data_IF_846846929476
#
_entry.id   IF_846846929476
#
_cell.length_a   1.000
_cell.length_b   1.000
_cell.length_c   1.000
_cell.angle_alpha   90.00
_cell.angle_beta   90.00
_cell.angle_gamma   90.00
#
_symmetry.space_group_name_H-M   'P 1'
#
loop_
_entity.id
_entity.type
_entity.pdbx_description
1 polymer ?
#
# COMPACT_ATOMS: atom_id res chain seq x y z
N UNK A 1 -21.90 -17.39 16.80
CA UNK A 1 -22.80 -16.09 17.05
C UNK A 1 -23.32 -15.10 16.07
N UNK A 2 -24.51 -14.78 15.84
CA UNK A 2 -25.04 -13.86 15.30
C UNK A 2 -24.21 -13.17 14.40
N UNK A 3 -24.41 -13.23 13.29
CA UNK A 3 -23.26 -12.37 12.02
C UNK A 3 -24.23 -11.35 12.17
N UNK A 4 -24.28 -9.99 12.62
CA UNK A 4 -24.44 -8.83 12.54
C UNK A 4 -23.93 -8.43 10.89
N UNK A 5 -24.88 -8.40 10.15
CA UNK A 5 -24.47 -7.58 8.74
C UNK A 5 -24.24 -6.59 9.11
N UNK A 6 -23.14 -6.20 8.22
CA UNK A 6 -22.70 -5.04 8.14
C UNK A 6 -23.08 -4.19 7.16
N UNK A 7 -22.96 -2.97 6.70
CA UNK A 7 -22.61 -2.09 5.56
C UNK A 7 -21.57 -1.32 5.45
N UNK A 8 -20.78 -2.05 4.79
CA UNK A 8 -19.13 -1.68 4.99
C UNK A 8 -18.74 -0.74 3.69
N UNK A 9 -17.99 0.26 3.65
CA UNK A 9 -17.50 0.91 2.76
C UNK A 9 -15.88 0.82 2.28
N UNK A 10 -15.76 0.70 1.10
CA UNK A 10 -13.93 -0.05 1.14
C UNK A 10 -13.53 1.23 0.33
N UNK A 11 -12.29 2.04 0.34
CA UNK A 11 -11.51 2.83 0.02
C UNK A 11 -10.25 2.77 -0.32
N UNK A 12 -9.96 2.38 -1.60
CA UNK A 12 -8.39 2.20 -1.78
C UNK A 12 -8.05 2.81 -3.43
N UNK A 13 -6.48 3.12 -3.01
CA UNK A 13 -5.92 4.02 -4.65
C UNK A 13 -4.48 3.11 -4.68
N UNK A 14 -4.72 1.97 -5.28
CA UNK A 14 -3.42 1.09 -5.90
C UNK A 14 -3.28 0.16 -7.20
N UNK A 15 -2.72 0.12 -7.88
CA UNK A 15 -2.64 -1.33 -9.07
C UNK A 15 -3.01 -2.34 -8.69
N UNK A 16 -2.57 -3.35 -9.63
CA UNK A 16 -2.14 -4.55 -9.49
C UNK A 16 -0.82 -5.04 -8.68
N UNK A 17 -1.01 -5.54 -8.12
CA UNK A 17 0.07 -6.73 -7.24
C UNK A 17 -0.33 -7.54 -5.79
N UNK A 18 0.42 -7.50 -4.72
CA UNK A 18 0.37 -7.74 -3.54
C UNK A 18 -0.85 -6.96 -3.20
N UNK A 19 -1.09 -6.03 -2.45
CA UNK A 19 -1.94 -4.74 -2.39
C UNK A 19 -3.37 -4.85 -2.84
N UNK A 20 -3.60 -5.30 -4.03
CA UNK A 20 -4.92 -5.33 -4.96
C UNK A 20 -5.40 -6.80 -4.25
N UNK A 21 -4.66 -7.93 -4.37
CA UNK A 21 -4.57 -9.52 -4.27
C UNK A 21 -5.19 -9.70 -2.62
N UNK A 22 -4.49 -9.03 -1.84
CA UNK A 22 -4.82 -8.69 -0.57
C UNK A 22 -6.30 -8.31 0.00
N UNK A 23 -6.72 -7.13 -0.89
CA UNK A 23 -7.97 -6.27 -0.87
C UNK A 23 -8.61 -7.47 -1.60
N UNK A 24 -8.83 -7.55 -2.37
CA UNK A 24 -9.38 -8.70 -3.18
C UNK A 24 -10.15 -9.93 -1.99
N UNK A 25 -9.18 -10.64 -1.22
CA UNK A 25 -9.75 -11.72 -0.19
C UNK A 25 -10.49 -10.91 0.83
N UNK A 26 -9.43 -10.04 1.43
CA UNK A 26 -10.23 -9.54 2.47
C UNK A 26 -11.97 -9.13 2.18
N UNK A 27 -12.30 -8.51 0.65
CA UNK A 27 -13.41 -7.91 0.36
C UNK A 27 -14.53 -9.46 0.30
N UNK A 28 -14.18 -10.20 -0.33
CA UNK A 28 -14.25 -11.45 -1.16
C UNK A 28 -14.87 -11.79 0.94
N UNK A 29 -14.14 -12.38 1.57
CA UNK A 29 -14.24 -12.83 2.93
C UNK A 29 -15.76 -12.10 3.68
N UNK A 30 -15.39 -11.10 3.42
CA UNK A 30 -16.58 -9.81 3.87
C UNK A 30 -17.84 -10.49 3.38
N UNK A 31 -18.33 -10.36 1.93
CA UNK A 31 -19.11 -10.98 1.32
C UNK A 31 -20.03 -11.94 1.47
N UNK A 32 -19.02 -12.79 1.22
CA UNK A 32 -19.19 -13.85 1.90
C UNK A 32 -19.60 -14.44 3.36
N UNK A 33 -19.30 -13.66 4.43
CA UNK A 33 -19.68 -13.86 5.96
C UNK A 33 -21.34 -12.88 5.90
N UNK A 34 -21.79 -12.52 4.48
CA UNK A 34 -22.71 -11.55 4.79
C UNK A 34 -23.40 -10.55 4.97
N UNK A 35 -22.31 -9.56 4.73
CA UNK A 35 -21.89 -8.18 5.04
C UNK A 35 -22.08 -7.19 3.62
N UNK A 36 -22.93 -6.45 3.37
CA UNK A 36 -23.26 -5.14 2.32
C UNK A 36 -21.64 -4.62 1.86
N UNK A 37 -21.19 -4.89 1.02
CA UNK A 37 -19.95 -4.10 0.57
C UNK A 37 -19.93 -3.11 -0.76
N UNK A 38 -19.69 -2.03 -0.56
CA UNK A 38 -19.14 -0.93 -1.58
C UNK A 38 -18.27 -0.61 -1.68
N UNK A 39 -17.23 -0.38 -3.00
CA UNK A 39 -16.00 0.40 -2.92
C UNK A 39 -15.75 1.77 -3.70
N UNK A 40 -15.24 2.27 -3.27
CA UNK A 40 -14.24 4.03 -4.09
C UNK A 40 -13.10 3.22 -4.63
N UNK A 41 -13.24 4.12 -5.38
CA UNK A 41 -11.33 4.01 -5.85
C UNK A 41 -11.35 5.23 -7.10
N UNK A 42 -10.00 5.16 -7.30
CA UNK A 42 -9.82 6.25 -8.52
C UNK A 42 -9.68 5.47 -10.23
N UNK A 43 -9.46 5.85 -11.26
CA UNK A 43 -9.98 5.19 -12.50
C UNK A 43 -8.17 4.41 -12.67
N UNK A 44 -7.23 4.91 -12.27
CA UNK A 44 -5.74 4.13 -12.19
C UNK A 44 -5.91 2.59 -11.73
N UNK A 45 -7.16 2.49 -10.65
CA UNK A 45 -7.57 1.10 -9.87
C UNK A 45 -7.98 -0.17 -10.90
N UNK A 46 -8.60 0.83 -12.33
CA UNK A 46 -9.58 -0.31 -13.03
C UNK A 46 -8.56 -0.46 -14.78
N UNK A 47 -7.08 -1.94 -13.68
CA UNK A 47 -6.51 -2.58 -14.57
C UNK A 47 -6.84 -3.80 -14.80
N UNK A 48 -7.74 -4.41 -14.14
CA UNK A 48 -8.37 -5.77 -14.63
C UNK A 48 -7.76 -6.88 -13.86
N UNK A 49 -7.29 -6.72 -13.10
CA UNK A 49 -6.19 -7.67 -12.37
C UNK A 49 -7.50 -7.74 -10.57
N UNK A 50 -7.90 -8.58 -10.36
CA UNK A 50 -8.89 -9.13 -9.64
C UNK A 50 -9.52 -7.92 -9.35
N UNK A 51 -10.63 -7.77 -10.43
CA UNK A 51 -11.38 -6.44 -10.36
C UNK A 51 -12.59 -6.86 -9.10
N UNK A 52 -12.77 -5.99 -8.19
CA UNK A 52 -13.58 -5.73 -7.06
C UNK A 52 -14.94 -5.88 -7.43
N UNK A 53 -15.34 -5.10 -8.53
CA UNK A 53 -16.77 -4.89 -8.99
C UNK A 53 -17.40 -6.31 -9.52
N UNK A 54 -16.63 -7.50 -9.46
CA UNK A 54 -17.09 -8.29 -9.73
C UNK A 54 -17.67 -9.26 -8.33
N UNK A 55 -17.28 -9.11 -7.13
CA UNK A 55 -17.58 -9.01 -5.91
C UNK A 55 -18.42 -8.04 -4.75
N UNK A 56 -18.14 -6.93 -5.44
CA UNK A 56 -18.65 -5.85 -4.47
C UNK A 56 -19.98 -5.66 -4.96
N UNK A 57 -21.16 -4.79 -4.02
CA UNK A 57 -22.37 -4.58 -4.44
C UNK A 57 -22.45 -3.46 -5.78
N UNK A 58 -21.55 -2.80 -5.27
CA UNK A 58 -21.23 -1.26 -6.35
C UNK A 58 -19.71 -0.90 -6.29
N UNK A 59 -19.37 -0.86 -7.36
CA UNK A 59 -18.18 -0.38 -7.41
C UNK A 59 -18.00 1.29 -7.84
N UNK A 60 -17.52 2.48 -7.12
CA UNK A 60 -17.47 3.83 -7.49
C UNK A 60 -16.64 4.29 -7.86
N UNK A 61 -15.95 4.37 -8.99
CA UNK A 61 -14.72 5.19 -9.96
C UNK A 61 -15.07 6.62 -9.95
N UNK A 62 -14.29 7.50 -8.92
CA UNK A 62 -14.42 8.88 -8.66
C UNK A 62 -12.99 9.34 -9.59
N UNK A 63 -13.20 10.27 -10.62
CA UNK A 63 -12.44 10.69 -11.10
C UNK A 63 -11.35 12.07 -10.34
N UNK A 64 -10.07 11.64 -10.84
CA UNK A 64 -9.55 12.36 -10.07
C UNK A 64 -8.85 13.59 -10.68
N UNK A 65 -8.80 15.12 -10.47
CA UNK A 65 -8.78 15.82 -10.87
C UNK A 65 -7.29 15.87 -11.80
N UNK A 66 -7.34 16.17 -12.81
CA UNK A 66 -5.80 16.79 -13.72
C UNK A 66 -4.92 17.19 -13.21
N UNK A 67 -3.51 16.64 -12.79
CA UNK A 67 -2.59 17.18 -12.02
C UNK A 67 -1.17 17.66 -13.02
N UNK A 68 -0.96 17.16 -14.30
CA UNK A 68 -0.03 17.01 -15.56
C UNK A 68 0.02 18.46 -15.80
N UNK A 69 1.67 18.90 -15.62
CA UNK A 69 1.98 20.19 -16.03
C UNK A 69 3.05 19.61 -17.67
N UNK A 70 2.72 20.63 -19.06
CA UNK A 70 3.76 20.19 -19.90
C UNK A 70 4.97 20.68 -20.02
N UNK A 71 5.63 21.13 -18.75
CA UNK A 71 6.92 21.88 -18.66
C UNK A 71 7.90 21.20 -18.16
N UNK A 72 7.25 19.86 -18.40
CA UNK A 72 9.49 18.60 -17.96
C UNK A 72 9.84 18.49 -16.75
N UNK A 73 10.78 18.18 -16.46
CA UNK A 73 11.67 17.80 -15.63
C UNK A 73 12.19 18.64 -14.32
N UNK A 74 11.28 19.81 -14.35
CA UNK A 74 11.55 20.70 -12.88
C UNK A 74 10.62 21.02 -12.13
N UNK A 75 9.38 19.89 -12.83
CA UNK A 75 8.01 20.19 -12.06
C UNK A 75 7.73 19.08 -10.77
N UNK A 76 8.93 18.32 -10.92
CA UNK A 76 8.47 17.27 -10.28
C UNK A 76 7.84 17.21 -8.48
N UNK A 77 8.34 18.58 -8.04
CA UNK A 77 7.62 19.32 -6.74
C UNK A 77 6.62 19.74 -6.59
N UNK A 78 6.46 20.55 -7.65
CA UNK A 78 4.95 21.60 -8.00
C UNK A 78 3.97 19.91 -8.32
N UNK A 79 4.21 19.29 -9.21
CA UNK A 79 3.69 18.15 -9.59
C UNK A 79 3.26 17.37 -8.01
N UNK A 80 4.01 17.24 -7.43
CA UNK A 80 3.49 16.07 -5.97
C UNK A 80 2.65 17.17 -4.86
N UNK A 81 3.44 18.52 -5.11
CA UNK A 81 2.21 19.03 -4.12
C UNK A 81 0.45 19.48 -4.78
N UNK A 82 0.62 19.32 -6.55
CA UNK A 82 -0.84 19.39 -7.23
C UNK A 82 -1.38 18.35 -7.13
N UNK A 83 -0.43 16.73 -7.05
CA UNK A 83 -0.88 15.39 -6.95
C UNK A 83 -1.97 15.43 -5.42
N UNK A 84 -0.62 15.36 -4.32
CA UNK A 84 -1.47 15.51 -3.16
C UNK A 84 -2.83 16.64 -3.02
N UNK A 85 -3.03 17.60 -3.63
CA UNK A 85 -4.45 18.38 -3.63
C UNK A 85 -5.63 17.64 -4.66
N UNK A 86 -4.73 17.14 -5.42
CA UNK A 86 -5.60 16.20 -6.43
C UNK A 86 -6.39 14.58 -5.83
N UNK A 87 -5.47 14.28 -4.88
CA UNK A 87 -5.99 12.97 -4.20
C UNK A 87 -6.35 13.36 -2.83
N UNK A 88 -6.11 14.72 -2.33
CA UNK A 88 -7.29 15.15 -1.40
C UNK A 88 -8.56 15.37 -1.53
N UNK A 89 -8.48 16.24 -2.66
CA UNK A 89 -9.63 16.57 -3.31
C UNK A 89 -10.51 15.52 -3.47
N UNK A 90 -10.08 14.41 -4.57
CA UNK A 90 -10.93 12.69 -4.48
C UNK A 90 -10.87 12.28 -3.36
N UNK A 91 -10.79 12.52 -2.30
CA UNK A 91 -10.81 11.57 -0.98
C UNK A 91 -12.04 12.55 -0.22
N UNK A 92 -11.93 13.89 -0.25
CA UNK A 92 -12.83 14.21 0.16
C UNK A 92 -14.66 14.03 -0.42
N UNK A 93 -14.35 14.03 -1.70
CA UNK A 93 -15.26 13.51 -2.86
C UNK A 93 -16.02 12.05 -1.87
N UNK A 94 -15.40 11.36 -2.11
CA UNK A 94 -15.30 10.02 -1.74
C UNK A 94 -15.97 9.87 -0.55
N UNK A 95 -15.61 10.49 0.20
CA UNK A 95 -15.61 10.58 1.84
C UNK A 95 -17.20 10.77 2.42
N UNK A 96 -17.60 12.54 1.25
CA UNK A 96 -18.96 13.11 1.23
C UNK A 96 -19.77 11.38 0.62
N UNK A 97 -19.53 10.99 -0.21
CA UNK A 97 -21.08 10.02 -0.50
C UNK A 97 -20.83 8.95 0.15
N UNK A 98 -19.66 8.84 0.73
CA UNK A 98 -19.61 7.64 1.56
C UNK A 98 -20.91 7.70 2.81
N UNK A 99 -20.33 8.89 3.48
CA UNK A 99 -21.29 9.79 4.74
C UNK A 99 -22.26 9.98 4.45
N UNK A 100 -23.05 9.75 2.91
CA UNK A 100 -24.70 10.16 2.63
C UNK A 100 -24.91 9.13 2.51
N UNK A 101 -24.13 7.77 2.12
CA UNK A 101 -25.13 6.03 2.42
C UNK A 101 -25.52 5.30 3.28
N UNK A 102 -24.66 6.18 4.52
CA UNK A 102 -25.15 5.61 5.98
C UNK A 102 -24.09 4.38 6.03
N UNK A 103 -23.01 4.24 5.89
CA UNK A 103 -22.52 3.01 5.86
C UNK A 103 -21.73 2.89 7.66
N UNK A 104 -21.93 1.80 8.33
CA UNK A 104 -21.30 1.73 9.34
C UNK A 104 -19.81 1.71 9.95
N UNK A 105 -19.04 1.27 8.35
CA UNK A 105 -17.62 1.58 8.92
C UNK A 105 -17.22 1.49 7.30
N UNK A 106 -15.88 2.79 7.52
CA UNK A 106 -15.12 2.30 6.07
C UNK A 106 -13.58 1.56 6.33
N UNK A 107 -13.93 0.26 5.39
CA UNK A 107 -12.28 -0.51 5.60
C UNK A 107 -11.23 0.98 4.28
N UNK A 108 -10.27 1.49 4.89
CA UNK A 108 -9.30 2.55 4.19
C UNK A 108 -8.32 1.28 3.90
N UNK A 109 -7.96 1.57 2.58
CA UNK A 109 -6.47 1.24 2.16
C UNK A 109 -5.46 2.39 2.36
N UNK A 110 -3.89 1.40 1.65
CA UNK A 110 -2.84 1.79 1.57
C UNK A 110 -2.94 2.96 0.11
N UNK A 111 -2.41 4.31 -0.02
CA UNK A 111 -2.50 5.12 -1.41
C UNK A 111 -1.63 5.12 -2.10
N UNK A 112 -1.17 4.88 -2.84
CA UNK A 112 -0.06 4.57 -4.11
C UNK A 112 0.58 5.90 -4.19
N UNK A 113 0.14 7.12 -3.87
CA UNK A 113 0.87 8.59 -4.01
C UNK A 113 1.16 8.76 -2.29
N UNK A 114 0.51 8.40 -1.48
CA UNK A 114 0.77 9.08 0.05
C UNK A 114 0.94 7.96 1.31
N UNK A 115 0.49 6.39 0.84
CA UNK A 115 0.77 5.73 1.41
C UNK A 115 -0.46 5.18 2.79
N UNK A 116 -0.30 6.15 3.36
CA UNK A 116 -1.32 7.06 4.27
C UNK A 116 -2.24 7.97 3.68
N UNK A 117 -3.46 7.60 3.37
CA UNK A 117 -4.59 8.25 2.51
C UNK A 117 -4.98 9.77 3.11
N UNK A 118 -5.21 10.48 2.68
CA UNK A 118 -6.17 12.00 3.29
C UNK A 118 -7.47 11.66 3.76
N UNK A 119 -8.52 10.34 3.54
CA UNK A 119 -9.41 9.86 3.39
C UNK A 119 -10.38 10.61 4.83
N UNK A 120 -9.53 9.72 5.56
CA UNK A 120 -9.53 9.95 7.47
C UNK A 120 -10.25 11.34 7.56
N UNK A 121 -9.28 12.17 6.89
CA UNK A 121 -9.57 13.42 7.76
C UNK A 121 -10.93 14.54 7.22
N UNK A 122 -11.89 13.52 6.51
CA UNK A 122 -13.23 13.91 5.85
C UNK A 122 -14.11 12.96 6.32
N UNK A 123 -13.69 11.87 6.90
CA UNK A 123 -14.63 10.78 7.31
C UNK A 123 -15.70 11.29 8.51
N UNK A 124 -17.01 11.63 8.39
CA UNK A 124 -17.62 10.84 9.68
C UNK A 124 -18.05 9.78 10.20
N UNK A 125 -17.87 8.76 9.62
CA UNK A 125 -18.14 7.49 9.46
C UNK A 125 -16.67 6.46 10.24
N UNK A 126 -16.94 5.83 11.14
CA UNK A 126 -16.18 5.66 11.83
C UNK A 126 -14.94 4.66 10.31
N UNK A 127 -13.48 5.01 10.61
CA UNK A 127 -12.74 4.23 9.64
C UNK A 127 -11.56 3.07 10.52
N UNK A 128 -11.43 2.03 9.72
CA UNK A 128 -10.18 1.35 9.90
C UNK A 128 -9.45 1.62 8.56
N UNK A 129 -8.19 1.84 9.19
CA UNK A 129 -6.99 1.51 8.24
C UNK A 129 -5.82 0.55 7.77
N UNK A 130 -6.49 -0.50 6.86
CA UNK A 130 -4.95 -1.49 7.01
C UNK A 130 -4.08 -0.79 6.25
N UNK A 131 -2.61 -1.02 6.99
CA UNK A 131 -1.65 -0.07 6.51
C UNK A 131 -0.55 -1.26 6.61
N UNK A 132 -0.08 -2.10 5.73
CA UNK A 132 0.80 -3.13 5.64
C UNK A 132 2.75 -2.44 6.20
N UNK A 133 2.84 -1.50 5.54
CA UNK A 133 3.79 -0.51 6.15
C UNK A 133 3.87 0.86 5.78
N UNK A 134 4.58 1.79 6.89
CA UNK A 134 4.61 3.11 6.67
C UNK A 134 5.39 3.20 5.10
N UNK A 135 6.18 4.56 4.88
CA UNK A 135 6.22 4.86 3.63
C UNK A 135 8.18 4.55 3.91
N UNK A 136 8.32 3.51 3.67
CA UNK A 136 9.59 2.91 4.55
C UNK A 136 10.82 4.17 4.15
N UNK A 137 10.78 4.84 3.22
CA UNK A 137 11.81 5.60 2.43
C UNK A 137 12.04 7.25 3.80
N UNK A 138 11.32 7.35 4.45
CA UNK A 138 10.95 8.28 5.09
C UNK A 138 11.57 7.91 6.28
N UNK A 139 11.64 6.36 7.08
CA UNK A 139 11.80 5.74 8.03
C UNK A 139 12.98 4.60 8.26
N UNK A 140 13.67 4.02 6.84
CA UNK A 140 14.39 3.15 7.13
C UNK A 140 16.01 3.83 6.33
N UNK A 141 17.02 4.01 7.06
CA UNK A 141 18.50 4.61 6.78
C UNK A 141 18.47 3.94 5.45
N UNK A 142 18.72 2.28 5.46
CA UNK A 142 19.42 2.00 4.75
C UNK A 142 18.73 1.96 2.95
N UNK A 143 17.45 2.20 2.70
CA UNK A 143 16.73 2.83 1.51
C UNK A 143 17.25 4.33 1.20
N UNK A 144 17.69 5.35 1.78
CA UNK A 144 18.02 6.46 2.00
C UNK A 144 19.56 6.82 1.94
N UNK A 145 20.48 5.90 2.09
CA UNK A 145 21.92 5.67 2.01
C UNK A 145 22.20 6.15 0.85
N UNK A 146 21.85 5.05 -0.07
CA UNK A 146 22.33 5.14 -1.91
C UNK A 146 21.98 6.65 -2.06
N UNK A 147 20.93 7.07 -1.83
CA UNK A 147 20.54 8.54 -2.24
C UNK A 147 21.52 9.59 -1.60
N UNK A 148 22.09 9.73 -0.48
CA UNK A 148 22.17 10.34 0.18
C UNK A 148 23.36 10.56 0.08
N UNK A 149 24.42 9.38 -0.19
CA UNK A 149 25.64 9.36 -0.98
C UNK A 149 25.81 10.29 -2.47
N UNK A 150 24.86 10.34 -3.28
CA UNK A 150 24.63 10.41 -4.62
C UNK A 150 24.22 12.20 -4.77
N UNK A 151 23.72 12.92 -3.57
CA UNK A 151 23.90 14.11 -3.38
C UNK A 151 25.26 14.84 -2.78
N UNK A 152 25.94 14.27 -2.49
CA UNK A 152 27.58 15.43 -1.51
C UNK A 152 27.75 16.32 -2.94
N UNK A 153 27.25 17.66 -1.89
CA UNK A 153 28.17 18.73 -2.76
C UNK A 153 28.09 19.80 -1.64
N UNK A 154 26.48 20.24 -1.61
CA UNK A 154 26.19 21.55 -0.96
C UNK A 154 25.04 21.20 0.35
N UNK A 155 25.88 21.51 1.17
CA UNK A 155 25.17 21.58 2.59
C UNK A 155 23.71 22.17 2.63
N UNK A 156 23.51 23.08 2.00
CA UNK A 156 22.39 23.61 1.87
C UNK A 156 20.90 23.14 1.42
N UNK A 157 21.82 22.26 0.37
CA UNK A 157 20.66 20.98 -0.18
C UNK A 157 20.63 20.22 0.94
N UNK A 158 21.40 19.42 1.64
CA UNK A 158 21.50 18.59 2.36
C UNK A 158 20.53 18.93 3.89
N UNK A 159 20.32 20.18 4.14
CA UNK A 159 19.49 20.92 5.27
C UNK A 159 17.77 20.53 4.34
N UNK A 160 17.86 21.52 3.48
CA UNK A 160 16.61 21.42 2.60
C UNK A 160 16.01 19.96 2.57
N UNK A 161 16.47 19.30 2.13
CA UNK A 161 15.85 17.69 2.20
C UNK A 161 15.72 17.33 3.06
N UNK A 162 16.48 17.29 4.53
CA UNK A 162 16.27 16.89 5.86
C UNK A 162 15.16 17.61 6.21
N UNK A 163 14.66 19.01 5.99
CA UNK A 163 13.11 19.33 6.64
C UNK A 163 11.89 19.11 5.98
N UNK A 164 12.36 19.06 4.64
CA UNK A 164 11.48 18.44 3.70
C UNK A 164 10.80 16.92 4.24
N UNK A 165 12.15 16.09 3.95
CA UNK A 165 11.60 14.42 4.69
C UNK A 165 10.66 14.84 6.14
N UNK A 166 11.42 15.88 6.73
CA UNK A 166 10.22 15.79 7.98
C UNK A 166 9.10 16.25 8.43
N UNK A 167 9.04 17.26 7.33
CA UNK A 167 7.28 17.78 7.09
C UNK A 167 6.49 16.58 6.21
N UNK A 168 7.03 15.60 5.43
CA UNK A 168 6.45 14.73 4.68
C UNK A 168 6.26 13.41 5.98
N UNK A 169 6.40 13.58 6.81
CA UNK A 169 6.94 12.44 8.40
C UNK A 169 5.44 12.98 9.08
N UNK A 170 5.87 14.19 8.93
CA UNK A 170 4.69 14.77 10.37
C UNK A 170 3.46 14.66 9.67
N UNK A 171 3.63 15.52 8.28
CA UNK A 171 2.03 14.79 7.48
C UNK A 171 1.21 13.09 7.45
N UNK A 172 2.53 12.05 7.22
CA UNK A 172 1.95 10.82 7.24
C UNK A 172 1.13 10.57 8.77
N UNK A 173 1.87 11.18 9.88
CA UNK A 173 2.09 11.01 10.78
C UNK A 173 0.66 11.82 11.55
N UNK A 174 0.29 12.82 10.80
CA UNK A 174 -1.02 13.57 11.37
C UNK A 174 -2.11 12.68 10.42
N UNK A 175 -2.21 12.29 9.33
CA UNK A 175 -3.16 11.47 8.43
C UNK A 175 -3.49 10.07 9.06
N UNK A 176 -2.38 9.56 10.01
CA UNK A 176 -2.63 8.15 10.06
C UNK A 176 -3.43 8.16 11.61
N UNK A 177 -3.41 9.92 12.38
CA UNK A 177 -4.08 9.83 13.31
C UNK A 177 -5.68 10.09 13.33
N UNK A 178 -6.13 10.21 12.29
CA UNK A 178 -7.49 10.83 11.58
C UNK A 178 -8.16 9.12 11.61
N UNK A 179 -7.62 8.10 11.88
CA UNK A 179 -8.29 6.41 11.58
C UNK A 179 -8.78 6.47 13.60
N UNK A 180 -9.84 6.01 13.26
CA UNK A 180 -10.42 5.03 14.51
C UNK A 180 -9.43 3.76 15.10
N UNK A 181 -8.69 3.04 14.11
CA UNK A 181 -7.76 1.87 13.97
C UNK A 181 -7.61 1.93 12.39
N UNK A 182 -6.43 0.89 13.02
CA UNK A 182 -4.84 0.84 12.04
C UNK A 182 -5.26 -0.75 12.21
N UNK A 183 -4.91 -1.08 11.22
CA UNK A 183 -4.91 -2.61 10.76
C UNK A 183 -3.66 -2.93 10.30
N UNK A 184 -2.72 -3.89 10.75
CA UNK A 184 -1.72 -4.51 9.71
C UNK A 184 -1.23 -6.05 9.49
N UNK A 185 -0.47 -6.30 8.49
CA UNK A 185 -0.55 -7.72 8.11
C UNK A 185 0.59 -8.70 8.79
N UNK A 186 1.05 -8.50 10.40
CA UNK A 186 1.89 -8.78 10.80
C UNK A 186 2.57 -8.24 11.70
N UNK A 187 3.03 -8.91 13.25
CA UNK A 187 3.67 -8.54 14.29
C UNK A 187 4.89 -7.42 13.70
N UNK A 188 5.67 -7.66 12.78
CA UNK A 188 6.78 -6.66 12.05
C UNK A 188 5.70 -5.53 11.54
N UNK A 189 4.91 -5.75 10.63
CA UNK A 189 3.98 -4.19 10.89
C UNK A 189 3.81 -3.30 12.05
N UNK A 190 3.19 -4.14 12.95
CA UNK A 190 2.63 -3.59 14.20
C UNK A 190 3.93 -2.76 14.67
N UNK A 191 5.05 -3.18 14.97
CA UNK A 191 6.32 -2.51 15.43
C UNK A 191 6.33 -1.70 14.52
N UNK A 192 6.72 -1.60 13.37
CA UNK A 192 7.35 -0.87 12.30
C UNK A 192 6.30 0.57 12.34
N UNK A 193 5.01 0.38 12.34
CA UNK A 193 3.61 1.46 12.43
C UNK A 193 4.32 1.73 13.79
N UNK A 194 4.51 1.56 15.33
CA UNK A 194 5.13 2.03 16.27
C UNK A 194 6.35 2.84 16.07
N UNK A 195 6.87 1.93 15.53
CA UNK A 195 8.30 3.03 15.35
C UNK A 195 8.48 4.10 15.07
N UNK A 196 7.66 4.11 13.41
CA UNK A 196 7.40 5.10 12.59
C UNK A 196 6.42 6.27 13.16
N UNK A 197 5.45 6.06 13.53
CA UNK A 197 4.30 6.76 13.80
C UNK A 197 4.25 6.74 15.78
N UNK A 198 4.72 6.50 16.03
CA UNK A 198 4.12 5.76 17.89
C UNK A 198 2.77 5.91 18.08
N UNK A 199 2.19 5.23 17.31
CA UNK A 199 0.54 4.79 17.50
C UNK A 199 0.53 3.39 17.24
N UNK A 200 -0.49 3.02 18.41
CA UNK A 200 -0.94 1.46 18.23
C UNK A 200 -1.89 1.08 16.51
N UNK A 201 -1.52 -0.49 17.06
CA UNK A 201 -2.10 -0.73 15.71
C UNK A 201 -2.33 -2.32 15.82
N UNK A 202 -3.44 -3.00 15.44
CA UNK A 202 -4.35 -4.35 15.95
C UNK A 202 -3.90 -5.53 14.95
N UNK A 203 -2.78 -6.38 14.60
CA UNK A 203 -2.76 -7.22 14.02
C UNK A 203 -3.32 -8.20 13.47
N UNK A 204 -3.76 -7.64 12.07
CA UNK A 204 -5.60 -9.02 11.31
C UNK A 204 -3.98 -9.65 10.03
N UNK A 205 -3.71 -10.48 10.45
CA UNK A 205 -2.88 -11.64 9.37
C UNK A 205 -3.43 -11.44 8.24
N UNK A 206 -2.12 -11.94 6.70
CA UNK A 206 -3.21 -12.51 5.60
C UNK A 206 -3.38 -13.35 5.35
N UNK A 207 -4.61 -13.82 4.72
CA UNK A 207 -4.81 -15.48 4.27
C UNK A 207 -4.05 -16.11 2.96
N UNK A 208 -4.36 -16.96 2.66
CA UNK A 208 -3.79 -17.70 1.56
C UNK A 208 -5.16 -18.48 0.93
N UNK A 209 -5.75 -18.07 -0.56
CA UNK A 209 -6.82 -19.14 -0.97
C UNK A 209 -6.03 -20.35 -1.04
N UNK A 210 -6.41 -21.47 0.21
CA UNK A 210 -5.97 -22.96 -0.33
C UNK A 210 -6.40 -23.66 -1.42
N UNK A 211 -7.51 -23.21 -1.60
CA UNK A 211 -7.95 -24.53 -3.05
C UNK A 211 -6.77 -23.81 -4.30
N UNK A 212 -6.64 -22.50 -4.72
CA UNK A 212 -5.52 -22.12 -5.19
C UNK A 212 -4.29 -22.41 -5.11
N UNK A 213 -3.65 -22.02 -3.85
CA UNK A 213 -2.46 -22.48 -3.37
C UNK A 213 -2.18 -23.66 -2.74
N UNK A 214 -2.16 -24.74 -2.92
CA UNK A 214 -1.92 -26.46 -2.63
C UNK A 214 -0.56 -27.12 -3.38
N UNK A 215 -0.24 -27.94 -2.34
CA UNK A 215 0.64 -28.66 -2.86
C UNK A 215 0.16 -29.70 -4.04
N UNK A 216 0.89 -29.44 -5.01
CA UNK A 216 0.88 -30.70 -5.78
C UNK A 216 2.25 -31.58 -5.90
N UNK A 217 2.00 -32.62 -6.32
CA UNK A 217 2.88 -33.60 -6.84
C UNK A 217 3.99 -33.43 -8.01
N UNK A 218 4.58 -32.58 -8.05
CA UNK A 218 5.54 -32.33 -9.07
C UNK A 218 7.37 -32.46 -8.66
N UNK A 219 8.12 -32.95 -10.44
CA UNK A 219 9.30 -33.38 -10.01
C UNK A 219 10.06 -32.27 -9.53
N UNK A 220 10.95 -32.51 -8.38
CA UNK A 220 11.73 -31.57 -7.66
C UNK A 220 12.98 -30.83 -8.45
N UNK A 221 13.46 -30.38 -8.45
CA UNK A 221 14.70 -30.09 -9.08
C UNK A 221 15.48 -29.15 -7.94
N UNK A 222 17.14 -29.17 -8.24
CA UNK A 222 17.88 -28.64 -7.23
C UNK A 222 18.29 -26.69 -8.26
N UNK A 223 17.40 -25.76 -7.30
CA UNK A 223 17.42 -24.31 -7.74
C UNK A 223 16.74 -23.97 -6.53
N UNK A 224 17.10 -22.11 -6.59
CA UNK A 224 16.75 -21.35 -5.58
C UNK A 224 15.46 -20.48 -6.62
N UNK A 225 14.74 -20.39 -6.10
CA UNK A 225 13.60 -19.48 -6.79
C UNK A 225 13.30 -18.24 -6.19
N UNK A 226 13.29 -17.29 -6.81
CA UNK A 226 12.92 -15.66 -6.48
C UNK A 226 11.24 -15.23 -7.29
N UNK A 227 10.71 -14.90 -6.31
CA UNK A 227 9.36 -14.54 -7.25
C UNK A 227 9.29 -12.84 -6.91
N UNK A 228 9.13 -11.58 -7.36
CA UNK A 228 8.62 -10.73 -7.63
C UNK A 228 9.90 -9.61 -8.48
N UNK A 229 8.96 -8.32 -8.77
CA UNK A 229 9.65 -6.79 -9.52
C UNK A 229 11.50 -7.07 -9.49
N UNK A 230 12.26 -6.91 -10.11
CA UNK A 230 13.25 -6.73 -10.27
C UNK A 230 13.91 -5.18 -9.57
N UNK A 231 13.61 -5.31 -8.53
CA UNK A 231 14.55 -3.69 -7.81
C UNK A 231 15.50 -4.28 -6.69
N UNK A 232 16.00 -3.03 -6.58
CA UNK A 232 16.78 -3.15 -4.98
C UNK A 232 15.78 -3.80 -3.91
N UNK A 233 14.59 -3.47 -3.47
CA UNK A 233 14.04 -3.85 -2.07
C UNK A 233 13.47 -5.27 -2.07
N UNK A 234 13.86 -6.09 -3.41
CA UNK A 234 13.69 -7.78 -3.47
C UNK A 234 14.99 -8.06 -3.32
N UNK A 235 16.50 -7.66 -3.35
CA UNK A 235 17.66 -8.17 -3.42
C UNK A 235 18.24 -9.07 -4.00
N UNK A 236 17.60 -9.10 -5.44
CA UNK A 236 17.99 -9.80 -5.90
C UNK A 236 19.69 -9.56 -6.60
N UNK A 237 20.44 -8.85 -5.84
CA UNK A 237 21.64 -8.62 -6.11
C UNK A 237 21.85 -9.99 -5.26
N UNK A 238 21.20 -9.21 -3.63
CA UNK A 238 21.97 -10.20 -2.54
C UNK A 238 22.15 -11.64 -2.79
N UNK A 239 20.98 -12.18 -3.94
CA UNK A 239 20.60 -13.39 -4.04
C UNK A 239 21.74 -14.07 -4.93
N UNK A 240 21.59 -13.56 -6.25
CA UNK A 240 23.34 -13.85 -6.70
C UNK A 240 24.47 -13.78 -6.07
N UNK A 241 24.85 -12.98 -5.56
CA UNK A 241 26.17 -12.62 -4.42
C UNK A 241 26.09 -14.02 -3.83
N UNK A 242 24.79 -14.15 -2.81
CA UNK A 242 24.98 -15.31 -1.85
C UNK A 242 25.12 -16.77 -2.74
N UNK A 243 24.19 -17.06 -3.79
CA UNK A 243 24.30 -18.14 -5.02
C UNK A 243 26.20 -18.23 -5.58
N UNK A 244 26.31 -16.85 -5.92
CA UNK A 244 27.84 -17.56 -6.42
C UNK A 244 29.00 -17.52 -5.26
N UNK A 245 28.85 -17.79 -3.45
CA UNK A 245 29.29 -18.37 -3.14
C UNK A 245 29.73 -20.01 -2.83
N UNK A 246 27.96 -20.43 -3.27
CA UNK A 246 28.86 -21.80 -3.33
C UNK A 246 30.12 -22.47 -4.53
N UNK A 247 30.34 -23.19 -4.47
CA UNK A 247 31.50 -24.22 -4.79
C UNK A 247 30.60 -24.67 -6.22
N UNK A 248 31.01 -24.17 -7.58
CA UNK A 248 30.31 -24.38 -8.69
C UNK A 248 29.88 -26.03 -9.09
N UNK A 249 30.42 -26.99 -8.69
CA UNK A 249 30.22 -28.43 -8.66
C UNK A 249 28.96 -28.37 -7.64
N UNK A 250 28.48 -27.86 -6.88
CA UNK A 250 27.53 -28.00 -5.61
C UNK A 250 26.49 -26.38 -5.83
N UNK A 251 26.23 -25.74 -6.83
CA UNK A 251 25.80 -24.25 -7.31
C UNK A 251 24.44 -24.46 -7.51
N UNK A 252 23.19 -24.24 -6.87
CA UNK A 252 21.87 -24.49 -7.03
C UNK A 252 21.50 -23.40 -8.26
N UNK A 253 20.72 -23.60 -9.19
CA UNK A 253 20.43 -22.89 -10.08
C UNK A 253 19.67 -21.42 -9.31
N UNK A 254 19.95 -20.55 -9.85
CA UNK A 254 18.74 -18.99 -9.55
C UNK A 254 17.90 -18.82 -10.77
N UNK A 255 16.91 -19.20 -9.91
CA UNK A 255 15.32 -18.54 -11.57
C UNK A 255 15.41 -17.61 -10.39
N UNK A 256 14.72 -16.41 -11.48
CA UNK A 256 13.72 -15.22 -10.85
C UNK A 256 12.74 -14.58 -11.96
N UNK A 257 11.36 -14.81 -11.42
CA UNK A 257 10.70 -14.44 -11.69
C UNK A 257 9.69 -12.74 -11.58
N UNK A 258 10.27 -11.94 -12.44
CA UNK A 258 9.93 -10.86 -12.53
C UNK A 258 8.43 -10.22 -13.12
#
# INVERSE_FOLDING_TARGET
MPNDTLKIAVWYNFQSGGAKRALYHQVRGLVEHGHHVESWCTPSCQDGYLPLDDIVAKEHVIPVRDWSSWLGKLEWRIEAGKRKRAIDDHCRICAQQIDECGFEVVLVNSCMYQVVSSIGRHLKTPSVLYLPEPRRWLYEAHLTAGKAARMQGIAFFKAITAILTQAERSEEIELAKQYDLILVNSLYSRESILRAYGLESKVCYLGIDAALFHSEEAERGDYVLGLGEIDERKGLDRAIRAIATIDEDRRPRLVWVG
#
